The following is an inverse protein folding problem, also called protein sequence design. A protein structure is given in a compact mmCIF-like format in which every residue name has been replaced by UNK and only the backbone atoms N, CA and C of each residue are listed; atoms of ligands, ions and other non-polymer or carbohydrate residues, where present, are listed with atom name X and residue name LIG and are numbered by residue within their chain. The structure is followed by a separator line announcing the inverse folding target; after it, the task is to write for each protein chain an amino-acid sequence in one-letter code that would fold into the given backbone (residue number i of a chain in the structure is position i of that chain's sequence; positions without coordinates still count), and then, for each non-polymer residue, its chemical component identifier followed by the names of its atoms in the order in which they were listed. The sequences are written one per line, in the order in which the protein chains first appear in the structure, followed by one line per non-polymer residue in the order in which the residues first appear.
data_IF_972172850017
#
_entry.id   IF_972172850017
#
_cell.length_a   1.000
_cell.length_b   1.000
_cell.length_c   1.000
_cell.angle_alpha   90.00
_cell.angle_beta   90.00
_cell.angle_gamma   90.00
#
_symmetry.space_group_name_H-M   'P 1'
#
loop_
_entity.id
_entity.type
_entity.pdbx_description
1 polymer ?
#
# COMPACT_ATOMS: atom_id res chain seq x y z
N UNK A 1 44.89 -63.28 -17.99
CA UNK A 1 43.11 -63.02 -18.25
C UNK A 1 43.02 -62.15 -16.90
N UNK A 2 43.81 -61.20 -16.68
CA UNK A 2 43.36 -59.50 -16.91
C UNK A 2 42.47 -59.16 -16.57
N UNK A 3 42.51 -58.62 -15.14
CA UNK A 3 41.52 -57.75 -14.14
C UNK A 3 41.68 -55.94 -15.14
N UNK A 4 40.43 -55.86 -14.69
CA UNK A 4 39.95 -54.02 -14.72
C UNK A 4 38.81 -54.11 -14.24
N UNK A 5 39.17 -53.15 -12.91
CA UNK A 5 39.56 -52.25 -12.86
C UNK A 5 38.30 -51.18 -12.79
N UNK A 6 37.10 -51.26 -11.92
CA UNK A 6 36.27 -49.82 -11.68
C UNK A 6 36.99 -48.29 -11.44
N UNK A 7 37.07 -47.85 -12.07
CA UNK A 7 37.22 -46.29 -12.69
C UNK A 7 36.09 -45.45 -12.00
N UNK A 8 35.86 -44.49 -10.75
CA UNK A 8 35.20 -43.61 -10.78
C UNK A 8 35.80 -42.23 -11.64
N UNK A 9 34.80 -41.88 -12.08
CA UNK A 9 35.35 -40.31 -12.94
C UNK A 9 34.35 -39.53 -12.32
N UNK A 10 35.40 -38.59 -11.86
CA UNK A 10 35.02 -36.96 -11.35
C UNK A 10 34.08 -36.53 -12.45
N UNK A 11 32.52 -36.39 -12.49
CA UNK A 11 32.03 -35.47 -13.30
C UNK A 11 32.36 -33.89 -12.32
N UNK A 12 32.83 -33.07 -13.47
CA UNK A 12 33.24 -31.42 -13.19
C UNK A 12 31.85 -31.06 -13.48
N UNK A 13 31.13 -30.65 -12.74
CA UNK A 13 29.82 -29.38 -12.39
C UNK A 13 30.59 -28.48 -13.43
N UNK A 14 30.30 -28.78 -14.38
CA UNK A 14 30.16 -26.92 -15.29
C UNK A 14 29.10 -26.12 -14.35
N UNK A 15 29.53 -25.14 -14.00
CA UNK A 15 28.22 -23.79 -13.61
C UNK A 15 28.26 -23.15 -15.21
N UNK A 16 27.57 -23.54 -15.64
CA UNK A 16 27.17 -22.84 -16.46
C UNK A 16 26.57 -21.48 -15.84
N UNK A 17 27.09 -20.58 -15.91
CA UNK A 17 26.51 -18.79 -15.82
C UNK A 17 25.15 -19.04 -17.38
N UNK A 18 24.20 -19.00 -16.80
CA UNK A 18 22.85 -19.02 -17.39
C UNK A 18 22.80 -17.32 -17.54
N UNK A 19 23.72 -16.77 -18.28
CA UNK A 19 23.96 -15.26 -18.64
C UNK A 19 22.19 -15.33 -19.40
N UNK A 20 20.57 -14.37 -18.47
CA UNK A 20 19.43 -14.35 -19.23
C UNK A 20 20.02 -13.06 -20.26
N UNK A 21 20.04 -13.42 -21.42
CA UNK A 21 20.43 -12.13 -22.31
C UNK A 21 19.39 -11.91 -22.31
N UNK A 22 19.39 -10.23 -21.76
CA UNK A 22 18.08 -9.63 -22.41
C UNK A 22 18.05 -9.07 -23.60
N UNK A 23 17.31 -9.89 -24.37
CA UNK A 23 16.73 -9.77 -26.06
C UNK A 23 16.17 -8.43 -25.39
N UNK A 24 16.82 -7.21 -25.98
CA UNK A 24 16.17 -5.97 -25.93
C UNK A 24 15.30 -5.55 -27.67
N UNK A 25 14.46 -6.27 -27.04
CA UNK A 25 13.52 -6.07 -28.17
C UNK A 25 13.51 -4.65 -28.35
N UNK A 26 14.49 -4.05 -29.58
CA UNK A 26 14.07 -2.37 -30.09
C UNK A 26 12.88 -3.00 -31.17
N UNK A 27 11.99 -2.53 -30.55
CA UNK A 27 10.63 -2.20 -31.83
C UNK A 27 11.05 -1.19 -32.67
N UNK A 28 11.82 -1.65 -33.46
CA UNK A 28 12.14 -0.27 -34.30
C UNK A 28 10.16 -0.11 -34.74
N UNK A 29 10.28 1.06 -34.26
CA UNK A 29 8.40 1.60 -34.54
C UNK A 29 8.70 2.10 -35.76
N UNK A 30 7.64 2.17 -36.59
CA UNK A 30 7.61 2.45 -37.82
C UNK A 30 7.24 4.00 -37.49
N UNK A 31 8.18 5.45 -37.73
CA UNK A 31 8.33 5.90 -37.30
C UNK A 31 6.19 6.82 -37.47
N UNK A 32 5.96 6.99 -36.17
CA UNK A 32 4.64 7.51 -36.01
C UNK A 32 5.25 9.47 -35.79
N UNK A 33 4.10 9.87 -36.66
CA UNK A 33 4.82 11.29 -37.08
C UNK A 33 4.14 11.47 -35.68
N UNK A 34 3.57 11.44 -34.88
CA UNK A 34 3.60 11.96 -33.12
C UNK A 34 4.31 11.56 -32.44
N UNK A 35 5.22 12.01 -31.05
CA UNK A 35 6.08 11.43 -29.91
C UNK A 35 4.95 10.82 -29.23
N UNK A 36 5.78 9.61 -28.69
CA UNK A 36 5.57 8.41 -27.62
C UNK A 36 5.89 8.76 -26.88
N UNK A 37 4.96 7.96 -25.36
CA UNK A 37 5.91 7.56 -24.24
C UNK A 37 6.38 6.86 -24.16
N UNK A 38 7.35 7.23 -23.49
CA UNK A 38 8.64 6.02 -23.06
C UNK A 38 8.72 5.29 -21.40
N UNK A 39 8.09 6.23 -20.66
CA UNK A 39 7.69 5.98 -19.59
C UNK A 39 6.61 6.42 -18.71
N UNK A 40 5.98 5.85 -17.79
CA UNK A 40 4.58 5.92 -17.29
C UNK A 40 4.83 5.69 -16.12
N UNK A 41 4.54 5.99 -15.50
CA UNK A 41 4.58 5.96 -13.93
C UNK A 41 3.55 7.02 -13.16
N UNK A 42 2.86 6.12 -11.98
CA UNK A 42 1.94 7.24 -10.97
C UNK A 42 1.88 6.73 -9.57
N UNK A 43 1.57 7.33 -8.89
CA UNK A 43 0.90 7.62 -7.74
C UNK A 43 -0.47 7.64 -6.92
N UNK A 44 -1.18 6.61 -6.16
CA UNK A 44 -2.28 7.18 -5.68
C UNK A 44 -2.29 7.10 -4.31
N UNK A 45 -3.11 8.32 -3.76
CA UNK A 45 -3.34 8.62 -2.16
C UNK A 45 -5.14 8.69 -1.72
N UNK A 46 -4.96 8.02 -0.62
CA UNK A 46 -6.53 8.12 -0.28
C UNK A 46 -6.21 8.89 0.48
N UNK A 47 -7.89 9.36 -0.24
CA UNK A 47 -8.05 10.81 0.93
C UNK A 47 -9.18 10.82 2.14
N UNK A 48 -9.40 11.96 2.89
CA UNK A 48 -9.46 11.38 4.01
C UNK A 48 -11.18 11.31 4.47
N UNK A 49 -12.02 11.27 2.58
CA UNK A 49 -13.40 10.89 2.60
C UNK A 49 -13.31 9.55 1.73
N UNK A 50 -12.61 9.10 1.68
CA UNK A 50 -12.17 7.92 0.73
C UNK A 50 -12.06 7.64 -0.60
N UNK A 51 -12.03 8.85 -0.94
CA UNK A 51 -12.03 8.71 -2.79
C UNK A 51 -10.27 8.97 -2.87
N UNK A 52 -9.53 8.67 -3.87
CA UNK A 52 -8.79 8.06 -4.10
C UNK A 52 -7.99 9.00 -5.39
N UNK A 53 -7.10 10.02 -4.91
CA UNK A 53 -6.44 10.58 -6.12
C UNK A 53 -5.16 10.01 -6.88
N UNK A 54 -5.22 10.01 -7.96
CA UNK A 54 -3.73 9.84 -8.79
C UNK A 54 -3.02 10.64 -9.57
N UNK A 55 -2.06 10.11 -9.08
CA UNK A 55 -1.03 11.43 -9.94
C UNK A 55 -0.16 10.48 -10.78
N UNK A 56 -0.30 11.23 -12.13
CA UNK A 56 0.59 10.08 -13.19
C UNK A 56 1.71 11.25 -14.06
N UNK A 57 2.87 10.54 -14.27
CA UNK A 57 3.65 11.68 -14.93
C UNK A 57 4.65 10.57 -15.59
N UNK A 58 6.10 11.22 -16.74
CA UNK A 58 6.45 10.13 -17.62
C UNK A 58 7.46 10.66 -18.48
N UNK A 59 8.07 9.90 -19.67
CA UNK A 59 8.45 10.79 -20.62
C UNK A 59 8.19 10.19 -21.50
N UNK A 60 8.33 11.08 -22.98
CA UNK A 60 7.77 11.24 -24.41
C UNK A 60 9.06 10.91 -25.16
N UNK A 61 9.70 10.37 -26.12
CA UNK A 61 10.30 10.16 -26.91
C UNK A 61 9.92 10.68 -28.84
N UNK A 62 10.79 10.97 -29.79
CA UNK A 62 10.72 11.13 -31.19
C UNK A 62 11.50 10.45 -31.36
N UNK A 63 11.65 9.73 -32.55
CA UNK A 63 12.24 8.84 -33.22
C UNK A 63 12.61 9.22 -34.67
N UNK A 64 12.64 10.29 -34.97
CA UNK A 64 12.74 11.70 -36.25
C UNK A 64 13.79 12.81 -35.84
N UNK A 65 15.00 12.61 -36.60
CA UNK A 65 16.02 13.56 -36.69
C UNK A 65 15.63 14.92 -36.72
N UNK A 66 15.11 16.19 -35.96
CA UNK A 66 14.94 17.43 -35.51
C UNK A 66 13.64 17.44 -36.35
N UNK A 67 12.66 17.20 -35.56
CA UNK A 67 10.82 17.17 -35.68
C UNK A 67 10.80 19.12 -35.94
N UNK A 68 11.68 19.89 -34.26
CA UNK A 68 10.87 21.02 -34.51
C UNK A 68 11.62 21.91 -35.49
N UNK A 69 13.06 21.65 -36.09
CA UNK A 69 12.98 22.88 -37.30
C UNK A 69 11.52 22.82 -38.69
N UNK A 70 10.87 21.94 -38.50
CA UNK A 70 9.74 21.71 -39.28
C UNK A 70 8.65 22.22 -38.65
N UNK A 71 7.57 22.67 -38.90
CA UNK A 71 6.31 23.15 -38.77
C UNK A 71 5.21 22.88 -37.31
N UNK A 72 6.31 21.88 -36.56
CA UNK A 72 6.51 21.42 -35.25
C UNK A 72 6.30 22.36 -34.30
N UNK A 73 5.30 22.59 -33.10
CA UNK A 73 5.92 23.17 -32.06
C UNK A 73 6.44 22.28 -30.87
N UNK A 74 6.21 21.16 -30.57
CA UNK A 74 6.15 20.18 -29.77
C UNK A 74 5.65 19.42 -29.28
N UNK A 75 5.22 18.74 -28.15
CA UNK A 75 4.70 17.31 -27.76
C UNK A 75 3.53 18.25 -26.66
N UNK A 76 2.63 17.16 -27.20
CA UNK A 76 1.26 17.46 -25.81
C UNK A 76 1.03 16.26 -25.41
N UNK A 77 0.27 16.40 -24.39
CA UNK A 77 -0.35 15.15 -23.72
C UNK A 77 -1.62 15.39 -23.35
N UNK A 78 -2.93 14.10 -23.06
CA UNK A 78 -3.99 13.81 -22.51
C UNK A 78 -4.19 12.54 -21.83
N UNK A 79 -4.52 12.63 -20.12
CA UNK A 79 -4.41 11.26 -20.22
C UNK A 79 -5.98 10.49 -20.17
N UNK A 80 -6.00 9.06 -20.77
CA UNK A 80 -7.63 8.33 -20.51
C UNK A 80 -7.48 7.59 -19.16
N UNK A 81 -7.78 7.85 -17.88
CA UNK A 81 -8.11 7.96 -16.40
C UNK A 81 -9.14 6.76 -16.87
N UNK A 82 -9.31 6.30 -17.94
CA UNK A 82 -10.68 4.85 -17.46
C UNK A 82 -11.58 4.96 -16.22
N UNK A 83 -11.94 5.89 -15.82
CA UNK A 83 -12.71 6.08 -14.76
C UNK A 83 -14.30 5.67 -15.36
N UNK A 84 -14.99 4.67 -14.55
CA UNK A 84 -16.36 4.46 -14.79
C UNK A 84 -17.23 5.28 -14.17
N UNK A 85 -16.75 5.69 -13.38
CA UNK A 85 -17.75 6.87 -12.90
C UNK A 85 -17.93 8.18 -13.19
N UNK A 86 -16.56 8.93 -14.45
CA UNK A 86 -16.68 10.20 -14.78
C UNK A 86 -16.00 9.73 -15.90
N UNK A 87 -16.63 9.43 -17.31
CA UNK A 87 -16.22 9.24 -18.40
C UNK A 87 -15.54 10.43 -19.14
N UNK A 88 -14.46 10.03 -19.82
CA UNK A 88 -13.54 11.03 -20.65
C UNK A 88 -14.23 11.24 -22.00
N UNK A 89 -13.76 12.01 -22.53
CA UNK A 89 -13.79 12.48 -24.11
C UNK A 89 -13.66 11.81 -25.32
N UNK A 90 -14.69 10.89 -25.49
CA UNK A 90 -13.64 9.97 -26.76
C UNK A 90 -13.44 10.62 -27.80
N UNK A 91 -12.03 9.37 -28.09
CA UNK A 91 -10.74 9.90 -29.13
C UNK A 91 -11.15 9.00 -30.25
N UNK A 92 -11.43 7.72 -29.92
CA UNK A 92 -11.58 6.93 -31.06
C UNK A 92 -11.39 5.22 -30.74
N UNK A 93 -11.61 4.59 -31.05
CA UNK A 93 -11.27 3.13 -30.97
C UNK A 93 -10.10 2.44 -31.65
N UNK A 94 -9.61 1.48 -31.20
CA UNK A 94 -8.30 0.51 -31.58
C UNK A 94 -8.54 -0.88 -31.25
N UNK A 95 -9.05 -1.66 -32.21
CA UNK A 95 -8.98 -2.90 -31.72
C UNK A 95 -10.32 -3.59 -30.49
N UNK A 96 -10.90 -2.89 -30.86
CA UNK A 96 -12.56 -2.59 -29.70
C UNK A 96 -12.43 -2.11 -28.48
N UNK A 97 -10.72 -1.53 -28.28
CA UNK A 97 -10.68 -0.86 -27.12
C UNK A 97 -11.41 0.75 -27.23
N UNK A 98 -11.91 1.50 -26.94
CA UNK A 98 -12.44 2.96 -26.35
C UNK A 98 -11.37 3.28 -25.85
N UNK A 99 -10.69 4.62 -26.72
CA UNK A 99 -9.71 5.69 -25.92
C UNK A 99 -10.42 6.85 -25.30
N UNK A 100 -10.38 7.44 -24.37
CA UNK A 100 -11.26 8.88 -24.22
C UNK A 100 -10.25 9.49 -23.01
N UNK A 101 -10.12 10.62 -23.65
CA UNK A 101 -9.44 11.51 -22.55
C UNK A 101 -9.50 12.46 -21.76
N UNK A 102 -8.88 12.89 -20.47
CA UNK A 102 -9.50 13.72 -19.30
C UNK A 102 -10.56 13.52 -19.13
N UNK A 103 -11.72 14.63 -18.64
CA UNK A 103 -13.03 14.21 -18.25
C UNK A 103 -14.00 15.16 -19.21
N UNK A 104 -14.82 14.14 -19.45
CA UNK A 104 -16.15 15.15 -21.01
C UNK A 104 -16.77 15.96 -19.73
N UNK A 105 -17.37 15.88 -18.50
CA UNK A 105 -18.12 16.35 -17.73
C UNK A 105 -17.30 16.21 -16.57
N UNK A 106 -17.39 17.49 -15.81
CA UNK A 106 -16.53 18.43 -14.27
C UNK A 106 -17.97 17.66 -13.42
N UNK A 107 -17.37 16.84 -11.79
CA UNK A 107 -18.01 16.40 -11.16
C UNK A 107 -17.67 16.81 -9.67
N UNK A 108 -17.91 16.81 -8.19
CA UNK A 108 -16.99 17.39 -7.50
C UNK A 108 -15.87 16.81 -7.15
N UNK A 109 -15.18 15.94 -7.70
CA UNK A 109 -13.85 15.73 -7.34
C UNK A 109 -13.42 16.28 -8.48
N UNK A 110 -13.89 15.98 -9.90
CA UNK A 110 -12.61 16.59 -11.10
C UNK A 110 -13.59 17.30 -12.03
N UNK A 111 -12.75 18.86 -11.99
CA UNK A 111 -13.13 19.17 -13.48
C UNK A 111 -13.57 18.77 -14.62
N UNK A 112 -14.88 19.10 -15.43
CA UNK A 112 -14.18 18.85 -17.12
C UNK A 112 -12.79 19.41 -17.79
N UNK A 113 -12.26 18.47 -18.37
CA UNK A 113 -10.85 18.66 -19.13
C UNK A 113 -11.04 18.10 -20.17
N UNK A 114 -11.17 18.89 -21.34
CA UNK A 114 -10.47 18.37 -22.88
C UNK A 114 -9.04 18.82 -23.69
N UNK A 115 -8.50 19.11 -22.85
CA UNK A 115 -7.28 20.59 -23.02
C UNK A 115 -6.43 19.10 -23.42
N UNK A 116 -5.32 19.45 -24.33
CA UNK A 116 -4.14 19.15 -24.66
C UNK A 116 -3.25 19.81 -23.76
N UNK A 117 -2.70 18.91 -22.47
CA UNK A 117 -1.57 19.43 -22.08
C UNK A 117 -0.12 19.76 -22.67
N UNK A 118 0.94 20.61 -22.36
CA UNK A 118 2.07 20.80 -22.86
C UNK A 118 3.22 21.64 -21.76
N UNK A 119 4.07 21.17 -22.43
CA UNK A 119 5.74 21.44 -21.68
C UNK A 119 6.23 23.12 -22.64
N UNK A 120 7.47 23.09 -22.72
CA UNK A 120 7.94 24.00 -23.11
C UNK A 120 8.38 23.64 -24.61
N UNK A 121 8.21 24.57 -25.30
CA UNK A 121 8.41 24.29 -26.84
C UNK A 121 9.46 22.83 -26.92
N UNK A 122 9.40 22.45 -28.07
CA UNK A 122 10.57 21.30 -28.18
C UNK A 122 11.84 22.08 -28.98
N UNK A 123 13.21 21.51 -28.64
CA UNK A 123 14.36 22.20 -28.74
C UNK A 123 14.87 20.83 -30.08
N UNK A 124 16.06 20.79 -29.99
CA UNK A 124 16.62 19.82 -31.11
C UNK A 124 17.02 18.46 -30.33
N UNK A 125 15.69 18.39 -28.48
CA UNK A 125 16.36 17.19 -28.13
C UNK A 125 14.86 16.42 -28.79
N UNK A 126 14.83 15.64 -29.08
CA UNK A 126 13.87 14.29 -29.65
C UNK A 126 13.14 13.90 -28.27
N UNK A 127 13.28 14.51 -26.82
CA UNK A 127 12.82 13.46 -25.62
C UNK A 127 12.29 14.33 -24.94
N UNK A 128 11.62 14.54 -23.92
CA UNK A 128 10.46 15.18 -22.53
C UNK A 128 10.22 14.19 -21.42
N UNK A 129 9.62 15.03 -20.98
CA UNK A 129 8.33 15.00 -19.90
C UNK A 129 7.27 15.50 -20.00
N UNK A 130 6.44 14.55 -19.76
CA UNK A 130 4.58 15.09 -19.44
C UNK A 130 4.00 14.80 -17.92
N UNK A 131 3.14 15.49 -17.80
CA UNK A 131 3.10 15.17 -16.24
C UNK A 131 3.54 16.25 -15.62
N UNK A 132 3.49 16.52 -13.79
CA UNK A 132 1.96 15.70 -13.45
C UNK A 132 0.90 16.31 -13.79
N UNK A 133 0.02 15.15 -13.84
CA UNK A 133 -1.41 15.51 -14.20
C UNK A 133 -1.96 14.54 -12.70
N UNK A 134 -3.24 14.87 -12.54
CA UNK A 134 -4.21 14.30 -11.41
C UNK A 134 -5.40 13.73 -11.56
N UNK A 135 -6.04 12.72 -11.37
CA UNK A 135 -7.41 12.00 -11.45
C UNK A 135 -7.98 12.06 -10.19
N UNK A 136 -9.09 12.30 -9.77
CA UNK A 136 -9.97 11.58 -7.81
C UNK A 136 -10.93 10.76 -8.21
N UNK A 137 -10.55 9.44 -8.42
CA UNK A 137 -11.70 8.04 -8.63
C UNK A 137 -12.25 8.09 -7.05
N UNK A 138 -13.76 7.87 -6.98
CA UNK A 138 -14.87 7.82 -6.27
C UNK A 138 -14.32 6.85 -5.54
N UNK A 139 -14.70 6.41 -3.98
CA UNK A 139 -14.41 5.61 -2.86
C UNK A 139 -14.74 4.07 -3.82
N UNK A 140 -13.44 3.34 -3.33
CA UNK A 140 -13.63 2.07 -3.44
C UNK A 140 -13.51 1.35 -4.16
N UNK A 141 -13.17 2.33 -5.04
CA UNK A 141 -12.16 2.63 -6.84
C UNK A 141 -11.04 1.20 -6.35
N UNK A 142 -11.29 0.16 -7.16
CA UNK A 142 -9.60 -0.90 -6.88
C UNK A 142 -9.08 -1.26 -8.39
N UNK A 143 -9.46 -0.96 -9.65
CA UNK A 143 -9.18 -1.29 -10.96
C UNK A 143 -8.42 0.14 -11.14
N UNK A 144 -7.39 0.65 -10.99
CA UNK A 144 -6.84 1.46 -11.85
C UNK A 144 -5.93 1.50 -13.08
N UNK A 145 -6.38 1.97 -14.73
CA UNK A 145 -5.80 2.11 -15.63
C UNK A 145 -5.49 2.76 -16.13
N UNK A 146 -4.99 4.08 -15.54
CA UNK A 146 -5.02 5.27 -16.46
C UNK A 146 -4.12 5.31 -17.58
N UNK A 147 -4.08 5.94 -18.69
CA UNK A 147 -3.21 5.38 -19.50
C UNK A 147 -2.28 7.07 -20.51
N UNK A 148 -1.75 6.87 -20.83
CA UNK A 148 -0.89 8.67 -21.44
C UNK A 148 -1.16 8.38 -23.16
N UNK A 149 -1.65 9.53 -23.67
CA UNK A 149 -1.95 9.72 -24.75
C UNK A 149 -1.07 10.84 -25.21
N UNK A 150 -0.08 10.78 -26.56
CA UNK A 150 0.68 12.44 -26.86
C UNK A 150 0.18 12.77 -27.92
N UNK A 151 0.33 14.14 -28.26
CA UNK A 151 0.14 14.55 -29.20
C UNK A 151 1.42 15.59 -30.07
N UNK A 152 0.88 15.79 -31.61
CA UNK A 152 1.89 16.46 -32.41
C UNK A 152 1.31 17.84 -32.12
N UNK A 153 2.25 19.02 -31.58
CA UNK A 153 1.78 20.34 -31.43
C UNK A 153 2.30 20.97 -32.62
N UNK A 154 1.68 21.37 -33.71
CA UNK A 154 2.08 22.29 -34.79
C UNK A 154 2.42 24.11 -34.44
N UNK A 155 3.22 24.81 -34.92
CA UNK A 155 3.26 25.47 -35.25
C UNK A 155 2.06 26.89 -35.55
N UNK A 156 1.15 28.19 -34.99
CA UNK A 156 0.09 28.75 -35.42
C UNK A 156 0.66 29.29 -36.45
N UNK A 157 -0.64 29.66 -37.37
CA UNK A 157 -0.44 30.70 -38.95
C UNK A 157 0.26 31.44 -38.49
N UNK A 158 0.48 32.61 -37.29
CA UNK A 158 1.56 33.48 -36.82
C UNK A 158 2.51 32.66 -36.67
N UNK A 159 3.88 32.03 -36.36
CA UNK A 159 5.11 31.28 -36.28
C UNK A 159 4.98 31.33 -34.36
N UNK A 160 4.86 32.25 -34.28
CA UNK A 160 4.97 32.38 -32.50
C UNK A 160 3.40 32.10 -31.91
N UNK A 161 3.27 30.57 -31.37
CA UNK A 161 2.41 30.35 -30.58
C UNK A 161 2.01 28.40 -31.35
N UNK A 162 1.44 27.80 -30.67
CA UNK A 162 0.53 26.68 -30.95
C UNK A 162 -0.54 27.06 -31.74
N UNK A 163 -1.12 26.13 -32.74
CA UNK A 163 -2.44 25.62 -33.56
C UNK A 163 -3.19 25.72 -32.90
N UNK A 164 -4.34 26.27 -32.96
CA UNK A 164 -6.15 26.21 -31.79
C UNK A 164 -6.48 25.27 -32.06
N UNK A 165 -6.30 24.02 -32.81
CA UNK A 165 -6.78 22.77 -33.19
C UNK A 165 -6.18 22.09 -32.24
N UNK A 166 -4.75 21.76 -32.27
CA UNK A 166 -4.15 21.30 -31.19
C UNK A 166 -4.15 21.50 -29.56
N UNK A 167 -4.79 22.30 -29.39
CA UNK A 167 -4.84 22.71 -27.89
C UNK A 167 -5.87 22.09 -27.03
N UNK A 168 -7.06 21.15 -28.08
CA UNK A 168 -8.10 20.28 -27.88
C UNK A 168 -8.03 18.98 -28.16
N UNK A 169 -8.45 18.11 -27.22
CA UNK A 169 -7.95 16.66 -27.61
C UNK A 169 -8.82 15.75 -28.72
N UNK A 170 -10.16 16.17 -28.55
CA UNK A 170 -11.35 15.71 -29.30
C UNK A 170 -12.32 16.53 -29.64
N UNK A 171 -13.42 16.38 -30.64
CA UNK A 171 -14.59 17.21 -30.56
C UNK A 171 -14.59 18.13 -31.99
N UNK A 172 -15.13 19.54 -31.53
CA UNK A 172 -15.07 19.87 -32.91
C UNK A 172 -13.87 20.77 -33.48
N UNK A 173 -13.41 21.01 -34.34
CA UNK A 173 -12.40 21.65 -34.58
C UNK A 173 -10.43 21.40 -34.16
N UNK A 174 -10.70 19.67 -33.49
CA UNK A 174 -9.25 19.35 -32.92
C UNK A 174 -8.26 19.15 -34.46
N UNK A 175 -7.32 18.18 -34.33
CA UNK A 175 -6.35 17.78 -35.00
C UNK A 175 -6.03 16.40 -34.49
N UNK A 176 -6.45 15.23 -35.53
CA UNK A 176 -6.36 14.10 -34.83
C UNK A 176 -4.76 13.54 -35.41
N UNK A 177 -3.90 14.59 -34.92
CA UNK A 177 -2.22 14.24 -34.63
C UNK A 177 -1.97 13.66 -33.43
N UNK A 178 -2.60 12.38 -33.25
CA UNK A 178 -1.97 11.86 -31.80
C UNK A 178 -1.88 10.89 -32.20
N UNK A 179 -1.54 9.67 -30.84
CA UNK A 179 -0.57 8.53 -30.53
C UNK A 179 -1.85 7.35 -31.00
N UNK A 180 -3.30 7.80 -30.88
CA UNK A 180 -4.25 7.14 -30.76
C UNK A 180 -4.78 7.21 -32.22
N UNK A 181 -4.92 7.66 -32.99
CA UNK A 181 -5.76 8.16 -34.30
C UNK A 181 -4.06 8.74 -35.41
N UNK A 182 -3.31 8.22 -35.78
CA UNK A 182 -1.97 8.50 -36.13
C UNK A 182 -0.83 7.46 -36.02
N UNK A 183 -0.89 6.32 -34.47
CA UNK A 183 -0.02 5.59 -34.60
C UNK A 183 0.27 4.64 -34.95
N UNK A 184 1.54 3.99 -36.17
CA UNK A 184 1.70 2.36 -36.94
C UNK A 184 1.46 1.34 -35.81
N UNK A 185 0.97 1.28 -34.17
CA UNK A 185 0.63 0.73 -33.52
C UNK A 185 1.29 -0.14 -32.41
N UNK A 186 1.83 0.87 -32.09
CA UNK A 186 2.78 0.35 -31.27
C UNK A 186 2.50 1.71 -29.66
N UNK A 187 2.25 2.56 -30.44
CA UNK A 187 2.02 3.93 -29.38
C UNK A 187 1.03 4.16 -29.35
N UNK A 188 -0.18 2.64 -28.87
CA UNK A 188 -1.18 3.16 -29.00
C UNK A 188 -2.09 4.61 -27.44
N UNK A 189 -1.61 3.86 -26.36
CA UNK A 189 -1.52 4.62 -24.81
C UNK A 189 -0.42 3.64 -24.08
N UNK A 190 0.43 4.65 -22.92
CA UNK A 190 1.21 4.18 -22.07
C UNK A 190 0.48 3.67 -20.96
N UNK A 191 0.39 2.65 -20.67
CA UNK A 191 -0.11 1.93 -19.39
C UNK A 191 0.95 2.67 -18.18
N UNK A 192 0.33 3.17 -17.53
CA UNK A 192 0.68 3.82 -16.19
C UNK A 192 1.28 2.93 -15.18
N UNK A 193 2.12 2.61 -14.80
CA UNK A 193 2.40 1.92 -13.13
C UNK A 193 2.00 2.65 -11.86
N UNK A 194 1.29 2.58 -11.16
CA UNK A 194 1.41 2.91 -10.00
C UNK A 194 2.22 2.46 -8.91
N UNK A 195 2.97 3.23 -8.21
CA UNK A 195 3.45 2.74 -6.80
C UNK A 195 2.55 2.67 -6.02
N UNK A 196 2.88 1.28 -5.20
CA UNK A 196 2.07 0.98 -3.73
C UNK A 196 1.86 2.34 -3.37
N UNK A 197 1.16 2.38 -2.07
CA UNK A 197 1.31 3.50 -1.01
C UNK A 197 1.26 2.71 0.46
N UNK A 198 2.36 3.35 0.95
CA UNK A 198 1.78 2.30 2.78
C UNK A 198 1.54 3.95 3.59
N UNK A 199 0.53 3.42 4.28
CA UNK A 199 0.28 4.26 5.17
C UNK A 199 0.20 3.52 6.58
N UNK A 200 1.07 4.60 7.77
CA UNK A 200 1.19 4.12 9.29
C UNK A 200 0.15 4.94 10.08
N UNK A 201 -0.14 4.22 10.39
CA UNK A 201 -1.88 5.06 11.66
C UNK A 201 -1.25 4.55 13.29
N UNK A 202 -1.20 5.63 13.96
CA UNK A 202 -1.15 5.00 15.79
C UNK A 202 -2.55 5.74 16.49
N UNK A 203 -2.58 4.65 17.21
CA UNK A 203 -3.69 4.55 18.04
C UNK A 203 -3.07 4.52 19.50
N UNK A 204 -3.32 5.68 20.43
CA UNK A 204 -3.20 5.46 21.70
C UNK A 204 -4.11 5.22 22.62
N UNK A 205 -4.38 3.98 24.05
CA UNK A 205 -5.32 4.16 24.75
C UNK A 205 -4.78 4.53 26.13
N UNK A 206 -5.27 5.47 26.69
CA UNK A 206 -5.09 5.98 28.09
C UNK A 206 -6.24 5.90 28.92
N UNK A 207 -6.66 4.55 29.41
CA UNK A 207 -7.90 3.86 30.05
C UNK A 207 -7.52 3.45 31.53
N UNK A 208 -6.04 3.57 31.72
CA UNK A 208 -4.91 3.18 33.44
C UNK A 208 -5.63 4.85 34.08
N UNK A 209 -5.86 5.05 35.17
CA UNK A 209 -5.74 6.07 35.78
C UNK A 209 -4.53 7.14 36.68
N UNK A 210 -3.42 6.26 35.89
CA UNK A 210 -2.09 6.32 36.87
C UNK A 210 -1.36 6.77 35.94
N UNK A 211 -1.07 6.42 34.76
CA UNK A 211 0.13 6.21 34.12
C UNK A 211 0.08 6.85 32.43
N UNK A 212 -1.10 6.92 31.65
CA UNK A 212 -1.32 7.22 30.60
C UNK A 212 -1.55 8.61 30.50
N UNK A 213 -0.92 9.53 29.68
CA UNK A 213 -0.45 10.82 29.19
C UNK A 213 0.13 11.44 27.93
N UNK A 214 0.69 9.75 27.26
CA UNK A 214 1.11 9.97 25.60
C UNK A 214 0.06 10.43 24.50
N UNK A 215 0.44 10.80 23.49
CA UNK A 215 -0.50 11.18 22.83
C UNK A 215 0.24 10.25 21.21
N UNK A 216 -0.36 10.12 20.46
CA UNK A 216 0.00 9.77 18.92
C UNK A 216 1.17 10.37 18.35
N UNK A 217 1.78 11.29 19.05
CA UNK A 217 2.59 12.46 18.42
C UNK A 217 4.19 11.70 19.83
N UNK A 218 3.59 11.71 20.64
CA UNK A 218 4.83 10.69 21.43
C UNK A 218 5.78 9.47 20.86
N UNK A 219 4.94 9.08 19.53
CA UNK A 219 5.10 7.42 19.39
C UNK A 219 5.62 7.93 17.70
N UNK A 220 7.38 7.71 17.34
CA UNK A 220 7.53 6.80 15.93
C UNK A 220 7.64 5.67 15.10
N UNK A 221 6.59 5.83 14.63
CA UNK A 221 6.47 4.91 13.46
C UNK A 221 7.57 4.90 12.50
N UNK A 222 7.55 3.73 11.87
CA UNK A 222 9.17 3.27 10.63
C UNK A 222 8.87 2.22 9.83
N UNK A 223 8.24 2.46 8.68
CA UNK A 223 8.71 1.15 7.99
C UNK A 223 9.69 1.20 6.51
N UNK A 224 10.97 0.53 7.06
CA UNK A 224 12.18 0.08 6.37
C UNK A 224 12.31 -1.16 5.66
N UNK A 225 12.74 -1.06 4.19
CA UNK A 225 12.81 -1.97 3.50
C UNK A 225 13.34 -3.04 4.06
N UNK A 226 13.25 -4.84 3.69
CA UNK A 226 13.60 -5.83 4.32
C UNK A 226 15.10 -5.91 3.52
N UNK A 227 15.05 -6.11 2.39
CA UNK A 227 16.29 -6.12 0.96
C UNK A 227 15.73 -5.56 -0.09
N UNK A 228 15.90 -4.34 -0.85
CA UNK A 228 15.87 -3.85 -1.94
C UNK A 228 14.78 -3.00 -1.88
N UNK A 229 14.96 -1.63 -2.51
CA UNK A 229 13.93 -0.44 -2.24
C UNK A 229 14.99 0.55 -1.48
N UNK A 230 14.48 2.05 -1.32
CA UNK A 230 15.00 2.79 -0.82
C UNK A 230 13.95 3.85 0.20
N UNK A 231 12.96 3.34 0.12
CA UNK A 231 11.57 4.38 0.82
C UNK A 231 12.03 3.89 1.89
N UNK A 232 11.81 4.59 2.62
CA UNK A 232 11.63 4.84 4.51
C UNK A 232 10.49 5.95 5.05
N UNK A 233 9.57 5.26 5.81
CA UNK A 233 8.71 6.11 6.42
C UNK A 233 9.20 6.01 7.80
N UNK A 234 9.59 7.42 8.38
CA UNK A 234 9.68 7.56 9.63
C UNK A 234 9.12 9.06 9.76
N UNK A 235 8.09 8.26 11.05
CA UNK A 235 8.06 9.88 12.14
C UNK A 235 6.45 9.63 12.56
N UNK A 236 6.04 10.77 13.28
CA UNK A 236 4.57 10.49 14.11
C UNK A 236 3.31 10.15 13.24
N UNK A 237 2.71 9.92 13.63
CA UNK A 237 0.64 10.22 13.05
C UNK A 237 0.50 11.68 13.24
N UNK A 238 -0.02 12.18 12.18
CA UNK A 238 0.19 13.84 12.46
C UNK A 238 -1.49 13.66 12.89
N UNK A 239 -2.38 12.37 12.84
CA UNK A 239 -4.02 12.62 12.93
C UNK A 239 -4.38 11.60 13.20
N UNK A 240 -5.28 11.37 14.62
CA UNK A 240 -6.06 10.17 14.87
C UNK A 240 -7.18 9.53 14.36
N UNK A 241 -7.22 10.18 12.73
CA UNK A 241 -8.37 9.55 11.67
C UNK A 241 -7.60 8.47 11.36
N UNK A 242 -8.61 7.65 11.00
CA UNK A 242 -8.08 6.15 9.89
C UNK A 242 -7.81 7.05 8.72
N UNK A 243 -6.65 6.27 8.50
CA UNK A 243 -6.49 6.85 6.53
C UNK A 243 -5.30 7.90 6.81
N UNK A 244 -5.28 8.97 7.79
CA UNK A 244 -4.34 10.23 7.38
C UNK A 244 -2.87 10.08 8.14
N UNK A 245 -2.57 8.46 8.51
CA UNK A 245 -1.44 8.47 8.84
C UNK A 245 -0.04 8.76 8.41
N UNK A 246 0.64 8.80 9.06
CA UNK A 246 2.20 9.11 8.40
C UNK A 246 2.44 8.00 6.79
N UNK A 247 2.64 7.98 5.75
CA UNK A 247 2.40 7.78 4.76
C UNK A 247 3.80 7.84 3.30
N UNK A 248 3.80 6.91 2.63
CA UNK A 248 4.78 7.55 0.97
C UNK A 248 4.38 6.55 0.10
N UNK A 249 5.04 6.67 -0.93
CA UNK A 249 4.46 5.60 -2.11
C UNK A 249 5.98 5.12 -1.75
N UNK A 250 6.08 3.57 -1.99
CA UNK A 250 6.86 2.07 -1.91
C UNK A 250 7.01 1.71 -2.78
N UNK A 251 7.98 0.72 -2.92
CA UNK A 251 8.76 0.12 -4.26
C UNK A 251 7.83 -1.18 -4.52
N UNK A 252 7.24 -1.44 -5.46
CA UNK A 252 6.45 -2.62 -5.36
C UNK A 252 6.97 -4.13 -4.90
N UNK A 253 6.39 -5.03 -4.58
CA UNK A 253 6.89 -6.32 -4.11
C UNK A 253 8.37 -6.33 -3.23
N UNK A 254 8.44 -4.99 -2.64
CA UNK A 254 9.04 -5.21 -1.90
C UNK A 254 8.62 -5.15 -0.36
N UNK A 255 9.50 -6.02 0.65
CA UNK A 255 8.88 -6.46 1.86
C UNK A 255 9.23 -4.89 2.77
N UNK A 256 8.40 -4.73 3.68
CA UNK A 256 8.99 -3.26 4.40
C UNK A 256 8.55 -3.97 6.53
N UNK A 257 9.55 -3.72 6.94
CA UNK A 257 9.62 -4.20 8.16
C UNK A 257 8.95 -2.65 8.83
N UNK A 258 7.76 -3.04 9.50
CA UNK A 258 6.78 -2.18 10.76
C UNK A 258 7.60 -2.33 11.86
N UNK A 259 8.25 -1.24 12.67
CA UNK A 259 8.31 -0.85 13.73
C UNK A 259 7.40 0.37 14.20
N UNK A 260 7.76 0.71 15.51
CA UNK A 260 7.79 1.75 16.45
C UNK A 260 8.51 2.21 17.49
N UNK A 261 8.59 3.44 18.08
CA UNK A 261 9.35 3.69 19.53
C UNK A 261 8.49 4.82 19.89
N UNK A 262 8.82 4.85 21.53
CA UNK A 262 7.60 5.42 22.30
C UNK A 262 8.10 5.63 23.20
N UNK A 263 7.14 6.13 24.66
CA UNK A 263 7.12 5.90 25.91
C UNK A 263 7.24 4.60 26.54
N UNK A 264 8.06 4.39 28.08
CA UNK A 264 7.45 3.68 28.28
C UNK A 264 6.40 3.92 29.30
N UNK A 265 6.07 2.61 29.45
CA UNK A 265 4.59 2.25 30.22
C UNK A 265 3.77 2.01 29.07
N UNK A 266 3.68 1.52 28.21
CA UNK A 266 2.67 1.53 26.96
C UNK A 266 3.07 -0.20 26.71
N UNK A 267 2.18 -0.99 26.36
CA UNK A 267 1.99 -2.40 25.36
C UNK A 267 1.48 -1.93 24.11
N UNK A 268 2.38 -2.66 23.18
CA UNK A 268 1.76 -2.44 21.76
C UNK A 268 1.18 -3.95 21.29
N UNK A 269 0.16 -3.78 20.42
CA UNK A 269 -0.45 -4.33 19.66
C UNK A 269 0.57 -5.17 18.31
N UNK A 270 0.02 -6.18 18.05
CA UNK A 270 0.54 -6.71 16.61
C UNK A 270 0.08 -5.49 15.81
N UNK A 271 0.58 -5.22 14.41
CA UNK A 271 -0.29 -4.34 13.48
C UNK A 271 -1.27 -5.19 12.80
N UNK A 272 -1.98 -4.34 12.49
CA UNK A 272 -3.26 -4.29 11.69
C UNK A 272 -3.04 -3.84 10.44
N UNK A 273 -3.03 -4.23 9.23
CA UNK A 273 -3.10 -3.29 7.77
C UNK A 273 -4.84 -3.85 6.85
N UNK A 274 -5.33 -2.81 6.45
CA UNK A 274 -5.94 -3.09 5.61
C UNK A 274 -5.53 -3.13 3.76
N UNK A 275 -5.70 -3.73 3.26
CA UNK A 275 -4.31 -3.64 1.92
C UNK A 275 -3.12 -4.21 2.18
N UNK A 276 -2.18 -4.66 1.08
CA UNK A 276 -1.25 -5.37 1.00
C UNK A 276 -1.13 -7.05 1.67
N UNK A 277 -0.07 -7.62 2.00
CA UNK A 277 0.26 -8.83 2.04
C UNK A 277 0.81 -8.69 4.09
N UNK A 278 0.47 -8.72 5.23
CA UNK A 278 0.94 -8.73 6.27
C UNK A 278 1.33 -10.34 6.78
N UNK A 279 2.51 -10.07 7.43
CA UNK A 279 2.92 -11.39 8.37
C UNK A 279 3.78 -11.37 9.54
N UNK A 280 3.56 -10.78 10.29
CA UNK A 280 3.27 -10.69 11.43
C UNK A 280 3.89 -9.03 11.89
N UNK A 281 4.78 -8.08 11.27
CA UNK A 281 5.09 -6.60 11.39
C UNK A 281 5.77 -6.71 10.21
N UNK A 282 5.76 -7.69 8.91
CA UNK A 282 6.31 -7.74 7.37
C UNK A 282 4.88 -7.26 7.01
N UNK A 283 5.17 -6.40 5.54
CA UNK A 283 4.15 -6.18 5.05
C UNK A 283 4.89 -5.61 3.84
N UNK A 284 4.29 -6.42 2.45
CA UNK A 284 4.40 -6.73 0.94
C UNK A 284 3.03 -6.11 0.32
N UNK A 285 3.35 -4.97 -0.69
CA UNK A 285 2.38 -4.40 -1.56
C UNK A 285 2.67 -4.66 -3.14
N UNK A 286 1.48 -5.04 -3.82
CA UNK A 286 1.87 -5.09 -5.33
C UNK A 286 1.36 -3.67 -5.88
N UNK A 287 1.47 -3.31 -6.92
CA UNK A 287 1.72 -2.40 -7.60
C UNK A 287 0.19 -1.88 -7.62
N UNK A 288 0.11 -0.51 -7.39
CA UNK A 288 -1.11 0.21 -7.21
C UNK A 288 -1.75 -0.33 -5.95
N UNK A 289 -1.52 -1.52 -5.00
CA UNK A 289 -2.21 -1.47 -4.03
C UNK A 289 -2.22 -0.37 -2.78
N UNK A 290 -2.81 0.25 -1.96
CA UNK A 290 -2.50 0.68 -1.00
C UNK A 290 -3.34 0.41 0.68
N UNK A 291 -2.17 0.11 1.47
CA UNK A 291 -2.03 -0.33 2.70
C UNK A 291 -1.95 0.57 3.63
N UNK A 292 -3.00 0.87 4.75
CA UNK A 292 -3.38 1.26 6.03
C UNK A 292 -3.27 0.60 6.83
N UNK A 293 -1.69 0.44 7.61
CA UNK A 293 -1.47 -0.31 8.43
C UNK A 293 -1.38 0.31 10.22
N UNK A 294 -2.19 -0.19 11.06
CA UNK A 294 -2.46 0.53 12.41
C UNK A 294 -1.57 -0.19 13.48
N UNK A 295 -1.01 0.34 14.41
CA UNK A 295 -0.84 -0.40 15.84
C UNK A 295 -1.42 0.66 16.83
N UNK A 296 -1.83 -0.34 17.82
CA UNK A 296 -2.21 0.44 19.56
C UNK A 296 -1.40 0.07 19.92
N UNK A 297 -0.95 1.21 21.15
CA UNK A 297 -0.52 1.36 22.38
C UNK A 297 -1.58 1.47 23.64
N UNK A 298 -2.04 0.64 24.46
CA UNK A 298 -2.31 0.91 25.60
C UNK A 298 -1.53 1.14 26.92
N UNK A 299 -1.42 1.95 27.73
CA UNK A 299 -0.61 2.51 29.05
C UNK A 299 -1.02 1.30 30.08
N UNK A 300 0.14 0.76 30.21
CA UNK A 300 0.18 -0.50 31.28
C UNK A 300 -0.24 0.22 32.99
N UNK A 301 -1.29 -0.33 32.70
CA UNK A 301 -1.87 -0.31 34.26
C UNK A 301 -1.16 -0.30 35.20
N UNK A 302 -0.96 0.16 36.42
CA UNK A 302 -0.39 0.06 37.76
C UNK A 302 -0.80 -1.26 38.46
N UNK A 303 -0.81 -2.49 37.64
CA UNK A 303 -0.36 -3.65 38.33
C UNK A 303 0.87 -3.57 38.71
N UNK A 304 0.74 -3.11 39.92
CA UNK A 304 1.93 -3.70 41.14
C UNK A 304 1.38 -4.49 40.90
N UNK A 305 3.27 -4.92 40.94
CA UNK A 305 3.32 -6.30 41.59
C UNK A 305 3.55 -6.29 42.48
N UNK A 306 2.47 -7.08 43.34
CA UNK A 306 2.20 -7.66 44.40
C UNK A 306 3.12 -8.39 44.64
N UNK A 307 4.07 -7.94 45.89
CA UNK A 307 4.83 -8.65 46.45
C UNK A 307 4.70 -9.68 46.83
N UNK A 308 5.34 -11.20 46.34
CA UNK A 308 4.81 -12.18 46.69
C UNK A 308 4.08 -12.17 48.14
N UNK A 309 3.00 -12.83 48.59
CA UNK A 309 2.60 -12.70 49.95
C UNK A 309 4.06 -12.65 50.82
N UNK A 310 4.18 -12.08 52.08
CA UNK A 310 5.24 -12.42 52.73
C UNK A 310 5.32 -14.01 53.67
N UNK A 311 5.88 -14.63 53.14
CA UNK A 311 5.63 -16.34 53.27
C UNK A 311 5.05 -16.13 55.14
N UNK A 312 4.48 -16.55 54.90
CA UNK A 312 3.76 -16.76 56.24
C UNK A 312 4.19 -17.62 57.00
N UNK A 313 4.91 -17.17 57.66
CA UNK A 313 5.89 -18.51 59.07
C UNK A 313 4.27 -19.20 60.12
N UNK A 314 4.29 -20.01 59.77
CA UNK A 314 3.59 -20.75 60.33
C UNK A 314 3.77 -21.31 61.77
N UNK A 315 3.84 -20.51 63.12
CA UNK A 315 4.58 -20.50 64.06
C UNK A 315 3.79 -21.82 64.66
N UNK A 316 4.23 -22.93 64.76
CA UNK A 316 3.38 -24.22 64.87
C UNK A 316 3.85 -23.90 66.66
N UNK A 317 2.98 -22.85 67.37
CA UNK A 317 2.98 -23.46 68.81
C UNK A 317 2.92 -25.12 69.45
N UNK A 318 3.76 -25.44 69.65
CA UNK A 318 3.88 -26.57 70.39
C UNK A 318 3.90 -26.16 71.98
N UNK A 319 2.14 -26.44 72.08
CA UNK A 319 1.69 -26.94 73.64
C UNK A 319 2.48 -27.70 74.22
N UNK A 320 3.48 -27.53 74.84
CA UNK A 320 4.50 -28.89 75.89
C UNK A 320 3.18 -29.28 77.18
N UNK A 321 2.72 -30.15 76.98
CA UNK A 321 2.20 -30.52 78.48
C UNK A 321 2.42 -30.65 78.89
N UNK A 322 2.60 -30.71 80.45
CA UNK A 322 3.74 -31.12 81.35
C UNK A 322 3.11 -32.25 82.20
N UNK A 323 3.83 -33.33 82.14
CA UNK A 323 3.91 -34.38 82.38
C UNK A 323 3.62 -34.49 83.82
N UNK A 324 2.78 -34.45 84.47
CA UNK A 324 2.18 -35.56 85.70
C UNK A 324 1.55 -37.19 85.93
N UNK A 325 2.21 -37.68 86.47
CA UNK A 325 1.74 -39.11 86.17
C UNK A 325 0.36 -39.75 86.84
N UNK A 326 -0.02 -40.92 86.40
CA UNK A 326 -1.03 -42.03 87.16
C UNK A 326 -2.18 -41.73 87.60
N UNK A 327 -3.05 -42.18 86.57
CA UNK A 327 -3.69 -43.58 86.79
C UNK A 327 -4.76 -43.53 85.83
N UNK A 328 -5.13 -44.60 85.61
CA UNK A 328 -6.44 -45.27 84.66
C UNK A 328 -6.95 -44.86 83.92
N UNK A 329 -7.11 -45.19 82.80
CA UNK A 329 -8.26 -45.89 81.63
C UNK A 329 -9.24 -45.46 81.47
N UNK A 330 -9.16 -44.62 79.97
CA UNK A 330 -10.42 -44.76 78.95
C UNK A 330 -9.85 -43.96 77.60
N UNK A 331 -10.25 -44.99 76.25
CA UNK A 331 -9.88 -45.07 75.24
C UNK A 331 -10.69 -43.65 74.62
N UNK A 332 -9.10 -43.37 73.70
CA UNK A 332 -9.78 -41.44 73.12
C UNK A 332 -10.55 -42.04 71.48
N UNK A 333 -11.05 -41.62 71.04
CA UNK A 333 -11.88 -41.57 69.72
C UNK A 333 -11.41 -40.30 69.49
N UNK A 334 -10.87 -40.53 68.53
CA UNK A 334 -10.56 -39.01 67.43
C UNK A 334 -11.70 -39.14 66.14
N UNK A 335 -12.34 -37.91 66.58
CA UNK A 335 -13.71 -37.21 65.96
C UNK A 335 -13.24 -36.21 64.90
N UNK A 336 -13.22 -36.46 64.07
CA UNK A 336 -12.90 -35.78 62.73
C UNK A 336 -13.60 -34.55 62.39
N UNK A 337 -13.81 -33.48 62.56
CA UNK A 337 -14.97 -32.63 62.13
C UNK A 337 -14.38 -32.10 60.84
N UNK A 338 -14.95 -32.70 59.86
CA UNK A 338 -15.08 -31.70 58.19
C UNK A 338 -16.21 -31.37 58.14
N UNK A 339 -16.14 -30.08 57.59
CA UNK A 339 -17.37 -29.18 57.56
C UNK A 339 -17.15 -28.93 55.57
N UNK A 340 -18.21 -30.10 55.27
CA UNK A 340 -18.30 -29.71 53.72
C UNK A 340 -19.76 -28.56 53.98
N UNK A 341 -20.14 -27.83 53.10
CA UNK A 341 -21.28 -27.14 52.69
C UNK A 341 -21.87 -27.27 51.56
N UNK A 342 -22.74 -28.22 51.00
CA UNK A 342 -23.95 -28.41 49.99
C UNK A 342 -24.72 -27.41 49.93
N UNK A 343 -25.80 -27.01 49.48
CA UNK A 343 -26.73 -26.81 49.02
C UNK A 343 -27.40 -27.29 47.82
N UNK A 344 -28.56 -28.05 48.05
CA UNK A 344 -29.34 -28.49 46.90
C UNK A 344 -30.63 -27.65 46.88
N UNK A 345 -31.52 -27.59 46.26
CA UNK A 345 -32.06 -27.85 45.00
C UNK A 345 -33.50 -27.41 44.29
N UNK A 346 -33.71 -26.83 43.01
CA UNK A 346 -34.63 -26.43 42.78
C UNK A 346 -35.48 -27.34 41.15
N UNK A 347 -36.13 -28.03 41.18
CA UNK A 347 -36.82 -28.94 40.36
C UNK A 347 -38.34 -28.38 40.43
N UNK A 348 -38.39 -27.79 39.06
CA UNK A 348 -39.79 -27.71 38.27
C UNK A 348 -39.99 -28.26 37.35
N UNK A 349 -40.92 -29.66 37.54
CA UNK A 349 -41.44 -30.29 36.12
C UNK A 349 -43.02 -30.14 35.94
N UNK A 350 -43.00 -29.42 34.44
CA UNK A 350 -44.41 -29.06 33.99
C UNK A 350 -44.54 -30.60 33.22
N UNK A 351 -45.41 -31.47 32.84
CA UNK A 351 -45.80 -32.39 31.88
C UNK A 351 -47.10 -32.27 31.18
N UNK A 352 -47.95 -32.19 30.28
CA UNK A 352 -48.90 -32.80 29.43
C UNK A 352 -48.44 -32.18 28.20
N UNK A 353 -48.62 -33.28 26.49
CA UNK A 353 -49.23 -34.68 27.09
C UNK A 353 -49.38 -34.80 25.01
N UNK A 354 -49.37 -35.90 24.12
CA UNK A 354 -49.21 -35.96 23.26
C UNK A 354 -50.63 -36.42 22.48
N UNK A 355 -51.14 -35.49 21.42
CA UNK A 355 -51.69 -36.39 20.17
C UNK A 355 -51.54 -35.69 18.89
#
# INVERSE_FOLDING_TARGET
MRQVASRIGAGALLMGSLTVGTVAVTSQLAAADSAYPVTATGSAEVNPDGSITVTVQGTWQWDRNDPCSENRWGTGWAIDWHDANQAGNFLGSINDTDYSVGAAEGNDLNPADNAVHYGEQCDETNAGTWGPESHTYAEGTVDFAPCAVTYDLHNGDTESGIRDGDLIATGEGYNDDNSVEHSSGADICAPIELAPHLTLNKTVINDDTVTGTATIANFTLTATPKEGGDAVINGADPDESPDAGIGADVEKDVTYVLSESGPEGYDASEWSCVGGTLEGNEVTLAAGELANCTITNNDNGDQQQIPPPPATTTTTLVAELPTTGSSSGSTVLIAGLGVLLGFGMTMFARRRRPA
#
